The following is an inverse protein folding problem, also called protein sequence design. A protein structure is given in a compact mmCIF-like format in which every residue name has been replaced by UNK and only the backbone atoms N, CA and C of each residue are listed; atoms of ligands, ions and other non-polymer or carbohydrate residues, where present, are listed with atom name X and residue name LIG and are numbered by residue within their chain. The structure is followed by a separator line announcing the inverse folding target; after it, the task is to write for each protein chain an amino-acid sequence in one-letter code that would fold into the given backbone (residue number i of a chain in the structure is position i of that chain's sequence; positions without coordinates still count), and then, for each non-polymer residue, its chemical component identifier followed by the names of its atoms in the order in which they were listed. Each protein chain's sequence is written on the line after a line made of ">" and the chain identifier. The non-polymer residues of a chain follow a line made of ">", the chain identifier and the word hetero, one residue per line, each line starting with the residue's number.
data_IF_674117169420
#
_entry.id   IF_674117169420
#
_cell.length_a   1.000
_cell.length_b   1.000
_cell.length_c   1.000
_cell.angle_alpha   90.00
_cell.angle_beta   90.00
_cell.angle_gamma   90.00
#
_symmetry.space_group_name_H-M   'P 1'
#
loop_
_entity.id
_entity.type
_entity.pdbx_description
1 polymer ?
#
# COMPACT_ATOMS: atom_id res chain seq x y z
N UNK A 1 1.02 17.21 -15.21
CA UNK A 1 1.22 15.64 -15.09
C UNK A 1 0.53 14.32 -14.15
N UNK A 2 0.26 13.61 -14.61
CA UNK A 2 -0.40 12.44 -13.72
C UNK A 2 0.39 11.64 -13.32
N UNK A 3 1.45 11.56 -11.57
CA UNK A 3 2.07 10.95 -11.27
C UNK A 3 1.68 9.41 -11.11
N UNK A 4 2.25 8.48 -11.48
CA UNK A 4 2.06 6.86 -11.31
C UNK A 4 2.14 6.98 -9.53
N UNK A 5 1.11 6.09 -9.17
CA UNK A 5 0.49 5.55 -8.23
C UNK A 5 0.37 3.78 -8.42
N UNK A 6 0.53 3.39 -7.19
CA UNK A 6 0.54 2.17 -6.83
C UNK A 6 -0.19 2.00 -5.50
N UNK A 7 -1.54 1.09 -5.78
CA UNK A 7 -1.98 0.78 -4.09
C UNK A 7 -1.64 -0.23 -3.01
N UNK A 8 -0.44 -1.08 -4.31
CA UNK A 8 -0.37 -2.41 -3.21
C UNK A 8 1.49 -2.30 -2.88
N UNK A 9 1.94 -1.45 -3.04
CA UNK A 9 3.30 -1.49 -2.16
C UNK A 9 3.36 -1.86 -0.62
N UNK A 10 2.70 -2.54 -0.10
CA UNK A 10 2.43 -3.51 0.94
C UNK A 10 4.40 -4.56 1.06
N UNK A 11 4.25 -4.88 2.60
CA UNK A 11 6.00 -4.54 2.54
C UNK A 11 6.18 -5.79 1.97
N UNK A 12 5.36 -6.73 1.70
CA UNK A 12 5.88 -8.25 0.72
C UNK A 12 6.42 -7.57 -0.26
N UNK A 13 5.45 -6.87 -1.28
CA UNK A 13 6.64 -6.58 -2.50
C UNK A 13 7.57 -5.36 -2.56
N UNK A 14 8.21 -5.50 -1.04
CA UNK A 14 9.69 -4.98 -1.28
C UNK A 14 10.74 -5.84 -1.10
N UNK A 15 11.73 -5.70 -2.51
CA UNK A 15 12.83 -6.14 -1.71
C UNK A 15 14.33 -6.05 -0.96
N UNK A 16 14.69 -6.42 -0.10
CA UNK A 16 15.56 -5.62 1.03
C UNK A 16 16.92 -6.32 0.73
N UNK A 17 18.07 -6.26 1.12
CA UNK A 17 19.38 -6.79 1.43
C UNK A 17 19.48 -7.52 3.03
N UNK A 18 20.31 -7.64 3.59
CA UNK A 18 20.95 -8.56 4.76
C UNK A 18 20.50 -6.88 5.49
N UNK A 19 21.02 -5.99 4.79
CA UNK A 19 21.20 -4.76 5.88
C UNK A 19 19.74 -3.89 5.99
N UNK A 20 18.62 -4.35 5.53
CA UNK A 20 16.98 -3.83 5.39
C UNK A 20 17.46 -2.60 4.20
N UNK A 21 18.14 -2.24 3.66
CA UNK A 21 18.58 -1.43 2.42
C UNK A 21 17.45 -2.25 1.35
N UNK A 22 16.42 -1.21 0.75
CA UNK A 22 15.65 -1.57 -0.20
C UNK A 22 16.29 -1.36 -1.49
N UNK A 23 16.47 -2.53 -2.15
CA UNK A 23 17.26 -3.29 -3.46
C UNK A 23 15.62 -3.03 -4.74
N UNK A 24 14.48 -3.02 -4.64
CA UNK A 24 13.40 -3.10 -5.74
C UNK A 24 12.33 -3.05 -4.84
N UNK A 25 10.94 -2.99 -6.01
CA UNK A 25 10.06 -3.46 -5.69
C UNK A 25 9.32 -3.88 -7.07
N UNK A 26 8.63 -5.19 -6.89
CA UNK A 26 7.92 -5.79 -7.30
C UNK A 26 6.41 -5.62 -7.88
N UNK A 27 5.65 -6.35 -8.34
CA UNK A 27 4.37 -6.74 -8.65
C UNK A 27 3.46 -5.10 -8.44
N UNK A 28 3.93 -4.53 -10.03
CA UNK A 28 3.37 -3.51 -10.37
C UNK A 28 2.48 -3.16 -11.24
N UNK A 29 1.20 -4.31 -11.11
CA UNK A 29 -0.18 -4.67 -11.39
C UNK A 29 -0.86 -4.05 -11.26
N UNK A 30 -1.08 -2.97 -10.26
CA UNK A 30 -2.19 -2.04 -9.34
C UNK A 30 -1.75 -0.66 -9.67
N UNK A 31 -0.49 -0.01 -10.60
CA UNK A 31 -0.29 1.00 -11.19
C UNK A 31 -1.07 1.71 -11.95
N UNK A 32 -1.11 3.04 -11.58
CA UNK A 32 -2.00 4.14 -12.51
C UNK A 32 -1.57 5.58 -12.52
N UNK A 33 -1.66 5.65 -13.49
CA UNK A 33 -1.71 7.35 -13.09
C UNK A 33 -3.12 8.10 -13.18
N UNK A 34 -3.11 8.78 -11.90
CA UNK A 34 -3.93 9.78 -11.25
C UNK A 34 -3.52 10.97 -10.70
N UNK A 35 -4.72 11.79 -9.76
CA UNK A 35 -4.29 13.07 -9.73
C UNK A 35 -3.16 13.38 -8.60
N UNK A 36 -2.74 13.98 -8.46
CA UNK A 36 -1.79 14.23 -5.97
C UNK A 36 -2.25 14.15 -5.36
N UNK A 37 -3.76 14.22 -5.19
CA UNK A 37 -4.67 14.63 -4.04
C UNK A 37 -4.60 13.35 -3.37
N UNK A 38 -3.98 12.30 -4.75
CA UNK A 38 -4.36 10.68 -4.00
C UNK A 38 -3.12 10.12 -3.07
N UNK A 39 -2.00 10.91 -2.92
CA UNK A 39 -1.36 11.05 -2.22
C UNK A 39 -1.33 10.51 -0.53
N UNK A 40 -2.87 11.49 -0.24
CA UNK A 40 -3.31 12.01 0.76
C UNK A 40 -4.32 10.68 1.63
N UNK A 41 -4.47 9.65 0.61
CA UNK A 41 -4.94 8.38 0.85
C UNK A 41 -4.01 7.39 2.00
N UNK A 42 -4.61 7.01 3.63
CA UNK A 42 -3.20 6.32 3.74
C UNK A 42 -3.52 4.84 3.33
N UNK A 43 -2.51 3.75 2.98
CA UNK A 43 -2.31 2.55 2.07
C UNK A 43 -3.36 1.73 2.89
N UNK A 44 -4.15 0.97 2.55
CA UNK A 44 -4.85 -0.35 2.90
C UNK A 44 -4.05 -1.57 3.84
N UNK A 45 -3.12 -1.66 3.42
CA UNK A 45 -2.12 -2.43 3.65
C UNK A 45 -1.13 -2.06 5.25
N UNK A 46 -1.42 -0.60 5.65
CA UNK A 46 -1.06 0.05 7.11
C UNK A 46 -1.92 -1.09 8.32
N UNK A 47 -2.36 -1.65 7.74
CA UNK A 47 -4.01 -2.31 8.86
C UNK A 47 -3.83 -3.27 9.20
N UNK A 48 -1.89 -4.05 8.54
CA UNK A 48 -1.54 -5.13 9.39
C UNK A 48 -2.01 -6.96 8.91
N UNK A 49 -3.53 -6.46 8.18
CA UNK A 49 -4.71 -7.54 8.00
C UNK A 49 -5.33 -7.20 6.62
N UNK A 50 -5.94 -7.87 6.11
CA UNK A 50 -6.76 -7.79 5.51
C UNK A 50 -8.36 -7.29 5.57
N UNK A 51 -8.98 -6.52 5.49
CA UNK A 51 -10.13 -6.63 5.62
C UNK A 51 -11.01 -8.00 6.31
N UNK A 52 -11.03 -8.78 5.77
CA UNK A 52 -11.69 -10.34 5.88
C UNK A 52 -10.92 -10.75 6.77
N UNK A 53 -9.59 -10.36 7.96
CA UNK A 53 -9.36 -11.00 8.67
C UNK A 53 -9.50 -10.45 10.03
N UNK A 54 -10.45 -9.23 9.88
CA UNK A 54 -10.98 -7.90 11.05
C UNK A 54 -11.81 -8.77 11.69
N UNK A 55 -11.78 -9.09 12.75
CA UNK A 55 -13.26 -9.27 13.70
C UNK A 55 -14.03 -8.49 14.25
N UNK A 56 -13.47 -6.97 14.15
CA UNK A 56 -14.32 -5.84 14.59
C UNK A 56 -15.17 -4.90 13.62
N UNK A 57 -14.49 -5.36 12.13
CA UNK A 57 -15.10 -5.23 10.99
C UNK A 57 -14.18 -3.56 10.31
N UNK A 58 -14.79 -2.99 9.59
CA UNK A 58 -14.18 -1.90 9.03
C UNK A 58 -14.68 -0.07 10.32
N UNK A 59 -15.78 -0.50 10.79
CA UNK A 59 -16.23 0.40 11.27
C UNK A 59 -15.18 1.11 12.64
N UNK A 60 -14.06 0.10 13.11
CA UNK A 60 -13.20 0.78 14.19
C UNK A 60 -12.54 1.50 13.69
N UNK A 61 -12.22 2.29 12.03
CA UNK A 61 -11.74 2.84 11.71
C UNK A 61 -12.18 4.55 11.01
N UNK A 62 -13.55 4.38 10.94
CA UNK A 62 -14.44 5.49 10.47
C UNK A 62 -15.20 6.33 11.65
N UNK A 63 -14.54 5.92 12.61
CA UNK A 63 -15.05 7.07 14.00
C UNK A 63 -14.13 8.21 14.24
#
# INVERSE_FOLDING_TARGET
>A
PLPLFCDDFRPSNVIVNEDLNIRGVIDWEFCYAAPVEFAHCSPWWLLLAPPDDWISGLDVFVS
#
